data_IF_647742816903
#
_entry.id   IF_647742816903
#
_cell.length_a   1.000
_cell.length_b   1.000
_cell.length_c   1.000
_cell.angle_alpha   90.00
_cell.angle_beta   90.00
_cell.angle_gamma   90.00
#
_symmetry.space_group_name_H-M   'P 1'
#
loop_
_entity.id
_entity.type
_entity.pdbx_description
1 polymer ?
#
# COMPACT_ATOMS: atom_id res chain seq x y z
N UNK A 1 -10.54 -14.65 -13.82
CA UNK A 1 -10.16 -14.88 -12.61
C UNK A 1 -10.25 -12.97 -12.07
N UNK A 2 -10.91 -12.46 -11.38
CA UNK A 2 -11.19 -11.05 -10.79
C UNK A 2 -10.94 -10.57 -9.69
N UNK A 3 -9.00 -10.19 -10.33
CA UNK A 3 -8.46 -9.59 -8.76
C UNK A 3 -9.70 -8.69 -8.82
N UNK A 4 -10.31 -8.74 -7.59
CA UNK A 4 -11.31 -7.22 -6.64
C UNK A 4 -9.71 -7.04 -6.11
N UNK A 5 -9.45 -5.70 -6.79
CA UNK A 5 -8.25 -5.00 -5.63
C UNK A 5 -9.42 -4.42 -4.27
N UNK A 6 -8.96 -5.58 -3.14
CA UNK A 6 -9.40 -5.15 -2.18
C UNK A 6 -8.80 -4.06 -1.57
N UNK A 7 -9.18 -2.89 -0.57
CA UNK A 7 -8.70 -1.32 0.39
C UNK A 7 -8.70 -2.36 1.76
N UNK A 8 -7.40 -1.39 1.74
CA UNK A 8 -6.98 -1.78 3.52
C UNK A 8 -6.46 -0.37 3.90
N UNK A 9 -7.25 0.22 4.87
CA UNK A 9 -7.37 1.31 5.27
C UNK A 9 -5.59 1.10 6.00
N UNK A 10 -5.21 2.39 6.64
CA UNK A 10 -3.97 2.50 7.15
C UNK A 10 -3.66 1.94 8.59
N UNK A 11 -4.79 1.94 9.19
CA UNK A 11 -5.10 1.28 10.69
C UNK A 11 -4.65 0.20 10.83
N UNK A 12 -5.54 -0.84 9.51
CA UNK A 12 -5.95 -2.31 9.71
C UNK A 12 -4.74 -2.50 9.16
N UNK A 13 -3.82 -2.07 8.34
CA UNK A 13 -2.46 -2.79 7.81
C UNK A 13 -1.70 -2.28 9.16
N UNK A 14 -1.68 -1.25 9.72
CA UNK A 14 -0.72 -1.12 11.11
C UNK A 14 -0.89 -2.13 12.04
N UNK A 15 -1.67 -2.95 12.22
CA UNK A 15 -2.46 -4.21 12.90
C UNK A 15 -1.65 -5.62 12.52
N UNK A 16 -1.76 -5.43 10.58
CA UNK A 16 -1.51 -6.93 9.77
C UNK A 16 0.22 -6.23 10.40
N UNK A 17 0.69 -5.34 10.08
CA UNK A 17 2.56 -5.40 10.43
C UNK A 17 2.63 -5.59 11.44
N UNK A 18 2.10 -5.97 12.59
CA UNK A 18 2.26 -6.05 13.85
C UNK A 18 2.53 -7.86 14.12
N UNK A 19 1.86 -8.73 12.85
CA UNK A 19 1.58 -10.02 13.18
C UNK A 19 3.16 -10.11 12.00
N UNK A 20 3.95 -10.65 12.98
CA UNK A 20 5.08 -10.86 12.66
C UNK A 20 4.93 -12.74 11.56
N UNK A 21 3.88 -13.42 12.31
CA UNK A 21 3.28 -14.57 11.27
C UNK A 21 2.96 -14.32 9.91
N UNK A 22 2.93 -13.38 9.39
CA UNK A 22 2.73 -12.97 8.17
C UNK A 22 3.40 -12.34 7.52
N UNK A 23 4.42 -13.27 6.41
CA UNK A 23 5.55 -12.29 5.32
C UNK A 23 4.37 -11.36 4.52
N UNK A 24 4.49 -9.93 5.23
CA UNK A 24 3.72 -8.84 3.77
C UNK A 24 5.11 -8.45 3.05
N UNK A 25 4.45 -8.88 1.42
CA UNK A 25 5.08 -7.95 0.45
C UNK A 25 4.63 -6.94 0.42
N UNK A 26 5.50 -5.81 0.00
CA UNK A 26 4.66 -4.52 -0.24
C UNK A 26 5.64 -3.57 -1.54
N UNK A 27 4.74 -3.55 -2.45
CA UNK A 27 4.82 -2.56 -3.50
C UNK A 27 4.64 -1.84 -4.02
N UNK A 28 5.33 -0.46 -4.19
CA UNK A 28 4.93 0.54 -4.74
C UNK A 28 4.54 0.58 -6.51
N UNK A 29 3.41 1.12 -6.90
CA UNK A 29 2.98 0.29 -8.05
C UNK A 29 3.09 2.22 -8.61
N UNK A 30 3.53 2.12 -10.15
CA UNK A 30 3.48 3.23 -10.56
C UNK A 30 1.92 4.00 -10.82
N UNK A 31 1.11 5.18 -10.75
CA UNK A 31 -0.25 5.42 -11.08
C UNK A 31 -0.01 7.23 -11.94
N UNK A 32 -0.35 6.27 -13.16
CA UNK A 32 -0.54 7.10 -14.03
C UNK A 32 -1.81 7.81 -14.59
N UNK A 33 -2.55 8.56 -13.74
CA UNK A 33 -3.74 9.32 -14.31
C UNK A 33 -3.80 10.38 -15.22
N UNK A 34 -4.68 10.68 -16.13
CA UNK A 34 -4.53 12.08 -16.83
C UNK A 34 -4.29 13.18 -16.02
N UNK A 35 -4.91 13.37 -14.67
CA UNK A 35 -3.98 14.91 -13.93
C UNK A 35 -3.50 14.35 -12.37
N UNK A 36 -3.09 13.09 -12.28
CA UNK A 36 -2.41 13.15 -10.90
C UNK A 36 -1.67 11.90 -11.43
N UNK A 37 -0.09 11.91 -10.86
CA UNK A 37 1.02 10.94 -10.97
C UNK A 37 1.44 10.76 -9.54
N UNK A 38 1.73 9.63 -9.47
CA UNK A 38 2.17 9.07 -8.41
C UNK A 38 2.85 7.63 -8.14
N UNK A 39 2.57 7.15 -7.11
CA UNK A 39 2.42 5.65 -6.37
C UNK A 39 1.38 5.32 -5.70
N UNK A 40 0.87 3.96 -6.16
CA UNK A 40 -0.13 3.15 -5.06
C UNK A 40 0.56 2.26 -4.55
N UNK A 41 0.48 2.31 -2.91
CA UNK A 41 1.34 1.22 -2.26
C UNK A 41 0.40 -0.13 -2.39
N UNK A 42 0.64 -0.95 -3.08
CA UNK A 42 -0.61 -2.54 -2.89
C UNK A 42 0.92 -3.58 -1.72
N UNK A 43 0.09 -4.06 -0.95
CA UNK A 43 0.39 -5.00 0.13
C UNK A 43 -0.19 -6.26 0.14
N UNK A 44 0.16 -7.64 -0.27
CA UNK A 44 -0.02 -8.76 -0.11
C UNK A 44 0.65 -9.93 0.96
N UNK A 45 -0.19 -10.59 1.54
CA UNK A 45 0.56 -11.83 2.24
C UNK A 45 0.68 -12.64 1.27
N UNK A 46 1.04 -12.71 0.22
CA UNK A 46 0.63 -14.30 -0.90
C UNK A 46 -0.60 -14.70 -0.73
N UNK A 47 -1.49 -14.55 -0.11
CA UNK A 47 -3.01 -15.21 -0.45
C UNK A 47 -3.93 -13.76 -0.95
N UNK A 48 -3.90 -12.79 -0.30
CA UNK A 48 -4.68 -12.10 -0.73
C UNK A 48 -4.00 -10.45 -1.40
N UNK A 49 -4.29 -9.74 -2.13
CA UNK A 49 -3.54 -8.44 -2.11
C UNK A 49 -4.66 -7.51 -1.82
N UNK A 50 -3.98 -5.91 -1.14
CA UNK A 50 -4.94 -4.94 -1.22
C UNK A 50 -4.21 -3.64 -1.19
N UNK A 51 -5.04 -2.83 -1.54
CA UNK A 51 -4.32 -1.41 -2.08
C UNK A 51 -4.74 -0.30 -0.80
N UNK A 52 -3.77 0.36 -0.05
CA UNK A 52 -3.70 1.06 1.31
C UNK A 52 -4.59 2.45 0.88
N UNK A 53 -5.50 2.27 1.69
CA UNK A 53 -6.65 3.96 1.86
C UNK A 53 -6.12 4.27 2.82
N UNK A 54 -6.16 5.73 2.78
CA UNK A 54 -6.88 6.28 4.08
C UNK A 54 -7.83 6.23 4.92
N UNK A 55 -7.70 6.27 6.32
CA UNK A 55 -8.56 6.04 7.12
C UNK A 55 -10.14 6.76 6.88
N UNK A 56 -11.04 6.13 6.27
CA UNK A 56 -12.57 6.65 5.88
C UNK A 56 -12.15 6.96 4.45
N UNK A 57 -11.40 6.27 3.98
CA UNK A 57 -11.56 7.03 2.37
C UNK A 57 -11.77 5.20 1.41
N UNK A 58 -12.60 4.96 0.58
CA UNK A 58 -13.38 4.10 -0.44
C UNK A 58 -12.40 4.55 -1.40
N UNK A 59 -11.19 4.85 -1.49
CA UNK A 59 -9.95 5.34 -2.73
C UNK A 59 -9.06 5.54 -2.11
N UNK A 60 -8.08 4.35 -3.18
CA UNK A 60 -6.58 4.65 -3.14
C UNK A 60 -6.09 5.89 -2.42
N UNK A 61 -5.17 5.50 -1.38
CA UNK A 61 -3.86 6.56 -1.02
C UNK A 61 -2.88 6.59 -2.24
N UNK A 62 -3.31 7.86 -2.86
CA UNK A 62 -2.26 8.06 -3.53
C UNK A 62 -0.94 9.37 -3.27
N UNK A 63 0.44 8.17 -3.69
CA UNK A 63 1.47 9.16 -2.50
C UNK A 63 2.15 9.82 -4.24
N UNK A 64 1.66 11.26 -4.26
CA UNK A 64 2.52 11.80 -5.61
C UNK A 64 4.17 12.07 -5.72
N UNK A 65 4.77 11.64 -4.49
CA UNK A 65 6.41 11.49 -3.99
C UNK A 65 6.37 10.29 -3.63
N UNK A 66 7.66 9.67 -4.09
CA UNK A 66 8.37 8.94 -3.31
C UNK A 66 9.25 8.37 -1.75
N UNK A 67 9.59 10.01 -1.32
CA UNK A 67 9.86 10.19 0.06
C UNK A 67 8.85 10.26 1.11
N UNK A 68 7.44 10.89 0.54
CA UNK A 68 6.50 10.55 1.57
C UNK A 68 5.76 9.08 1.36
N UNK A 69 6.03 8.51 0.65
CA UNK A 69 5.53 6.74 0.76
C UNK A 69 6.56 6.38 1.69
N UNK A 70 7.73 6.66 1.28
CA UNK A 70 8.92 6.09 2.18
C UNK A 70 8.71 6.22 3.72
N UNK A 71 8.09 7.60 4.01
CA UNK A 71 7.88 8.43 5.35
C UNK A 71 6.53 7.78 5.77
N UNK A 72 6.01 7.42 5.33
CA UNK A 72 4.04 6.72 5.96
C UNK A 72 4.76 5.42 5.87
N UNK A 73 5.79 4.44 5.07
CA UNK A 73 5.71 2.95 5.05
C UNK A 73 7.01 2.54 6.14
N UNK A 74 7.39 3.85 6.93
CA UNK A 74 8.57 3.68 8.28
C UNK A 74 7.11 3.98 9.15
N UNK A 75 6.38 4.84 9.37
CA UNK A 75 4.98 5.19 10.38
C UNK A 75 4.50 3.57 10.43
N UNK A 76 4.30 3.10 9.58
CA UNK A 76 3.44 2.01 9.36
C UNK A 76 3.90 0.33 10.23
N UNK A 77 5.49 0.26 10.44
CA UNK A 77 6.26 -0.55 10.31
C UNK A 77 6.70 -1.40 9.41
N UNK A 78 6.70 -0.71 8.44
CA UNK A 78 7.01 -1.90 7.19
C UNK A 78 8.44 -1.85 7.18
N UNK A 79 8.94 -2.73 7.00
CA UNK A 79 10.54 -3.27 6.81
C UNK A 79 11.16 -3.10 5.52
N UNK A 80 10.42 -3.49 4.38
CA UNK A 80 10.48 -3.06 2.81
C UNK A 80 9.58 -2.59 2.36
N UNK A 81 9.64 -1.61 0.92
CA UNK A 81 8.99 -1.09 -0.11
C UNK A 81 9.76 -1.90 -1.24
N UNK A 82 9.22 -2.39 -2.29
CA UNK A 82 9.83 -2.36 -3.60
C UNK A 82 9.00 -1.19 -4.28
N UNK A 83 10.04 -0.41 -5.40
CA UNK A 83 9.37 -0.07 -6.42
C UNK A 83 9.22 -0.72 -7.95
N UNK A 84 8.06 -0.91 -8.38
CA UNK A 84 7.97 -0.95 -9.67
C UNK A 84 8.45 0.46 -10.55
N UNK A 85 9.36 0.67 -11.74
CA UNK A 85 8.84 1.48 -12.40
C UNK A 85 8.51 0.83 -13.73
#
# INVERSE_FOLDING_TARGET
MSNEIELINVSSLTELTKDKSKLLTVVAKPFNGELLQGHLLHVSDGQTQWVVSTYLSDKPKLYKRSDALLKEAKKLGLSQVTFEL
#
